data_IF_523702762765
#
_entry.id   IF_523702762765
#
_cell.length_a   1.000
_cell.length_b   1.000
_cell.length_c   1.000
_cell.angle_alpha   90.00
_cell.angle_beta   90.00
_cell.angle_gamma   90.00
#
_symmetry.space_group_name_H-M   'P 1'
#
loop_
_entity.id
_entity.type
_entity.pdbx_description
1 polymer ?
#
# COMPACT_ATOMS: atom_id res chain seq x y z
N UNK A 1 17.08 32.72 -46.52
CA UNK A 1 16.58 32.03 -45.45
C UNK A 1 17.87 31.56 -44.45
N UNK A 2 17.67 32.48 -42.99
CA UNK A 2 18.53 31.92 -42.10
C UNK A 2 17.70 31.76 -40.93
N UNK A 3 18.13 30.62 -40.33
CA UNK A 3 17.07 29.76 -39.35
C UNK A 3 18.27 30.53 -38.33
N UNK A 4 17.89 30.95 -37.34
CA UNK A 4 18.49 31.51 -35.93
C UNK A 4 18.09 30.66 -34.82
N UNK A 5 19.07 29.46 -34.79
CA UNK A 5 18.70 28.44 -33.67
C UNK A 5 18.88 29.57 -32.05
N UNK A 6 17.65 29.16 -31.78
CA UNK A 6 17.48 29.79 -29.78
C UNK A 6 18.52 28.98 -28.93
N UNK A 7 19.39 29.46 -28.54
CA UNK A 7 20.46 28.87 -27.55
C UNK A 7 19.04 28.82 -26.02
N UNK A 8 18.60 28.06 -25.46
CA UNK A 8 17.63 27.71 -24.41
C UNK A 8 19.26 27.84 -23.42
N UNK A 9 19.96 28.58 -23.11
CA UNK A 9 21.08 28.77 -21.69
C UNK A 9 19.91 27.83 -20.73
N UNK A 10 19.83 27.42 -19.88
CA UNK A 10 19.33 27.15 -18.98
C UNK A 10 19.88 27.88 -17.52
N UNK A 11 19.79 29.00 -17.51
CA UNK A 11 20.04 29.69 -16.51
C UNK A 11 19.37 28.83 -14.78
N UNK A 12 20.61 28.05 -14.46
CA UNK A 12 20.53 26.95 -12.63
C UNK A 12 20.71 28.01 -12.18
N UNK A 13 19.21 29.06 -11.24
CA UNK A 13 19.29 29.63 -10.20
C UNK A 13 19.42 28.66 -8.79
N UNK A 14 20.91 29.19 -8.92
CA UNK A 14 21.75 28.74 -7.34
C UNK A 14 21.03 29.70 -6.06
N UNK A 15 19.84 29.19 -5.58
CA UNK A 15 19.49 29.25 -4.65
C UNK A 15 20.16 28.96 -3.49
N UNK A 16 20.47 30.28 -3.05
CA UNK A 16 21.57 30.47 -1.81
C UNK A 16 21.38 29.92 -0.88
N UNK A 17 21.43 28.47 -0.18
CA UNK A 17 20.97 28.07 0.91
C UNK A 17 21.59 28.46 2.43
N UNK A 18 21.43 29.44 3.06
CA UNK A 18 22.21 30.10 4.21
C UNK A 18 22.02 28.73 4.77
N UNK A 19 22.84 28.60 5.68
CA UNK A 19 23.31 27.35 6.37
C UNK A 19 22.24 27.33 7.48
N UNK A 20 21.19 27.14 7.65
CA UNK A 20 20.58 26.84 8.55
C UNK A 20 21.10 26.51 10.24
N UNK A 21 21.35 27.04 10.97
CA UNK A 21 22.10 27.17 12.12
C UNK A 21 21.33 25.71 13.02
N UNK A 22 22.36 24.33 12.90
CA UNK A 22 22.04 23.67 13.28
C UNK A 22 22.15 23.45 15.09
N UNK A 23 21.00 22.85 16.32
CA UNK A 23 20.85 23.20 17.31
C UNK A 23 20.99 21.62 17.59
N UNK A 24 22.09 21.16 18.28
CA UNK A 24 22.32 19.72 18.65
C UNK A 24 21.31 19.36 20.15
N UNK A 25 20.52 17.63 19.73
CA UNK A 25 19.46 17.80 21.07
C UNK A 25 19.55 18.13 21.82
N UNK A 26 20.47 18.15 22.77
CA UNK A 26 20.79 18.09 23.94
C UNK A 26 20.71 20.07 24.05
N UNK A 27 20.77 20.75 23.66
CA UNK A 27 20.86 21.85 23.44
C UNK A 27 19.63 22.62 23.30
N UNK A 28 18.45 21.73 22.28
CA UNK A 28 17.25 22.19 22.44
C UNK A 28 16.88 21.67 23.70
N UNK A 29 17.12 20.28 24.16
CA UNK A 29 16.12 19.64 25.01
C UNK A 29 16.46 20.87 26.44
N UNK A 30 17.74 21.63 26.52
CA UNK A 30 17.39 22.38 27.52
C UNK A 30 17.13 23.78 27.67
N UNK A 31 16.94 24.15 26.22
CA UNK A 31 16.29 25.27 26.31
C UNK A 31 14.74 25.08 26.28
N UNK A 32 14.15 24.06 26.00
CA UNK A 32 12.62 23.62 26.29
C UNK A 32 12.24 23.78 27.81
N UNK A 33 13.38 22.89 28.23
CA UNK A 33 13.38 22.84 29.76
C UNK A 33 13.29 24.18 30.44
N UNK A 34 14.39 24.75 29.91
CA UNK A 34 14.20 26.26 30.16
C UNK A 34 13.07 26.98 30.40
N UNK A 35 12.60 26.71 29.30
CA UNK A 35 11.21 27.36 29.15
C UNK A 35 9.79 27.11 29.78
N UNK A 36 9.99 25.91 30.22
CA UNK A 36 9.24 25.19 30.90
C UNK A 36 8.82 25.43 32.20
N UNK A 37 10.20 25.89 32.41
CA UNK A 37 10.27 26.39 34.41
C UNK A 37 8.86 27.32 34.69
N UNK A 38 8.62 26.97 36.27
CA UNK A 38 7.59 28.18 36.70
C UNK A 38 8.34 29.58 36.65
N UNK A 39 7.56 30.37 36.25
CA UNK A 39 7.93 31.76 36.17
C UNK A 39 8.88 32.58 35.00
N UNK A 40 9.18 31.21 33.70
CA UNK A 40 10.29 31.85 32.86
C UNK A 40 8.79 32.07 31.28
N UNK A 41 9.55 33.09 30.30
CA UNK A 41 8.75 32.99 29.74
C UNK A 41 9.47 32.87 28.44
N UNK A 42 8.86 32.11 27.25
CA UNK A 42 9.59 31.44 26.15
C UNK A 42 10.35 32.85 25.07
N UNK A 43 9.60 34.13 25.25
CA UNK A 43 10.37 35.42 25.23
C UNK A 43 11.59 35.58 25.74
N UNK A 44 11.96 35.15 27.18
CA UNK A 44 12.67 35.53 27.80
C UNK A 44 14.15 34.88 27.72
N UNK A 45 13.62 33.40 27.60
CA UNK A 45 14.77 32.40 27.16
C UNK A 45 14.90 32.58 25.59
N UNK A 46 14.02 32.67 24.54
CA UNK A 46 14.50 33.08 23.17
C UNK A 46 16.15 34.42 23.00
N UNK A 47 15.36 35.50 23.75
CA UNK A 47 15.95 36.46 24.23
C UNK A 47 17.73 35.85 24.57
N UNK A 48 17.84 35.21 25.96
CA UNK A 48 18.98 35.05 26.63
C UNK A 48 19.61 34.25 25.48
N UNK A 49 18.87 33.52 24.92
CA UNK A 49 20.10 32.23 24.18
C UNK A 49 19.78 32.81 22.69
N UNK A 50 19.65 33.53 22.10
CA UNK A 50 19.70 34.20 20.76
C UNK A 50 18.56 33.00 19.72
N UNK A 51 17.98 32.24 19.90
CA UNK A 51 16.75 31.62 19.64
C UNK A 51 15.69 32.23 19.24
N UNK A 52 15.03 32.45 17.79
CA UNK A 52 13.84 32.67 17.41
C UNK A 52 12.64 31.45 18.32
N UNK A 53 11.71 32.79 18.85
CA UNK A 53 10.42 32.56 19.37
C UNK A 53 9.43 31.80 18.65
N UNK A 54 10.00 31.41 17.83
CA UNK A 54 8.67 30.71 16.81
C UNK A 54 9.84 29.01 16.91
N UNK A 55 10.45 29.19 16.81
CA UNK A 55 11.42 27.63 16.73
C UNK A 55 11.30 26.97 18.15
N UNK A 56 11.22 28.10 19.11
CA UNK A 56 11.36 27.64 20.61
C UNK A 56 9.47 26.93 20.98
N UNK A 57 8.39 27.79 20.60
CA UNK A 57 7.04 27.22 20.26
C UNK A 57 6.77 26.38 19.52
N UNK A 58 7.36 25.70 18.17
CA UNK A 58 7.54 24.17 17.89
C UNK A 58 8.10 23.54 18.57
N UNK A 59 9.10 23.23 19.07
CA UNK A 59 9.89 22.57 20.24
C UNK A 59 9.34 22.17 21.49
N UNK A 60 8.48 23.19 21.90
CA UNK A 60 7.92 23.20 23.00
C UNK A 60 6.74 22.24 22.62
N UNK A 61 5.84 22.10 21.63
CA UNK A 61 4.78 22.07 20.89
C UNK A 61 5.62 20.25 20.96
N UNK A 62 6.32 19.87 20.27
CA UNK A 62 6.88 18.74 19.77
C UNK A 62 7.61 18.11 21.44
N UNK A 63 7.59 18.30 21.98
CA UNK A 63 7.77 17.87 23.49
C UNK A 63 6.87 17.55 24.43
N UNK A 64 5.47 18.48 24.33
CA UNK A 64 4.14 17.42 24.59
C UNK A 64 3.77 16.59 23.96
N UNK A 65 4.17 16.40 22.73
CA UNK A 65 3.02 15.88 21.74
C UNK A 65 3.63 14.66 21.69
N UNK A 66 5.46 14.44 22.08
CA UNK A 66 5.67 13.02 21.84
C UNK A 66 7.37 13.20 22.54
N UNK A 67 7.56 13.80 23.76
CA UNK A 67 8.72 13.78 24.48
C UNK A 67 9.96 14.25 23.74
N UNK A 68 10.93 13.02 24.55
CA UNK A 68 12.35 13.92 23.88
C UNK A 68 12.52 12.76 22.84
N UNK A 69 11.64 11.83 22.15
CA UNK A 69 11.80 11.14 21.41
C UNK A 69 11.49 11.38 19.95
N UNK A 70 10.28 12.69 20.30
CA UNK A 70 10.22 13.39 19.03
C UNK A 70 10.20 14.57 18.69
N UNK A 71 11.73 14.80 19.57
CA UNK A 71 12.55 15.83 19.16
C UNK A 71 13.94 15.35 18.83
N UNK A 72 14.07 13.91 18.73
CA UNK A 72 15.37 13.44 18.26
C UNK A 72 14.73 12.77 16.64
N UNK A 73 13.68 12.35 17.13
CA UNK A 73 13.12 11.69 15.34
C UNK A 73 13.18 12.67 14.32
N UNK A 74 13.08 14.23 14.71
CA UNK A 74 12.57 15.27 14.09
C UNK A 74 14.12 15.98 13.60
N UNK A 75 15.40 15.49 14.44
CA UNK A 75 16.70 16.07 14.09
C UNK A 75 17.57 14.83 13.23
N UNK A 76 17.23 13.50 13.31
CA UNK A 76 17.18 12.85 12.61
C UNK A 76 16.35 12.55 11.62
N UNK A 77 17.00 13.88 10.53
CA UNK A 77 16.72 14.01 9.29
C UNK A 77 16.95 13.00 8.28
N UNK A 78 15.85 12.05 7.82
CA UNK A 78 15.41 11.51 7.02
C UNK A 78 15.02 11.94 6.01
N UNK A 79 16.57 12.12 4.88
CA UNK A 79 16.45 13.18 3.79
C UNK A 79 15.04 13.11 2.81
N UNK A 80 14.48 14.34 2.88
CA UNK A 80 13.67 14.70 2.04
C UNK A 80 13.10 13.90 0.82
N UNK A 81 14.85 12.99 0.21
CA UNK A 81 14.66 12.44 -1.13
C UNK A 81 14.14 10.84 -0.33
N UNK A 82 14.50 10.41 0.63
CA UNK A 82 13.77 9.40 1.38
C UNK A 82 12.47 9.09 1.81
N UNK A 83 12.19 10.35 2.08
CA UNK A 83 10.64 11.08 2.59
C UNK A 83 9.91 10.56 1.43
N UNK A 84 10.51 10.99 0.04
CA UNK A 84 10.14 11.74 -1.18
C UNK A 84 10.42 10.54 -1.69
N UNK A 85 10.80 9.11 -1.73
CA UNK A 85 11.16 7.76 -2.17
C UNK A 85 10.13 6.85 -1.87
N UNK A 86 10.07 6.76 -0.41
CA UNK A 86 9.22 6.45 0.48
C UNK A 86 7.87 6.50 0.45
N UNK A 87 7.05 8.01 0.39
CA UNK A 87 5.85 8.16 -0.05
C UNK A 87 5.94 7.39 -1.94
N UNK A 88 6.62 7.88 -2.86
CA UNK A 88 6.65 7.34 -4.35
C UNK A 88 6.41 5.76 -3.90
N UNK A 89 6.99 4.78 -3.45
CA UNK A 89 7.11 3.55 -2.97
C UNK A 89 5.72 3.34 -2.65
N UNK A 90 4.48 3.92 -1.87
CA UNK A 90 3.78 3.73 -1.10
C UNK A 90 3.08 4.13 -1.96
N UNK A 91 2.78 5.14 -2.91
CA UNK A 91 1.89 5.65 -3.93
C UNK A 91 1.70 4.39 -5.20
N UNK A 92 3.14 3.96 -5.50
CA UNK A 92 3.20 2.85 -6.25
C UNK A 92 2.66 1.78 -6.10
N UNK A 93 2.85 1.76 -4.75
CA UNK A 93 2.15 0.55 -4.04
C UNK A 93 0.48 0.60 -4.05
N UNK A 94 0.28 1.66 -3.81
CA UNK A 94 -1.37 1.91 -3.98
C UNK A 94 -1.77 1.43 -5.07
N UNK A 95 -0.90 2.28 -5.82
CA UNK A 95 -1.33 2.16 -7.31
C UNK A 95 -1.16 0.98 -8.21
N UNK A 96 -0.50 0.18 -8.14
CA UNK A 96 -0.26 -1.54 -8.38
C UNK A 96 -1.53 -1.95 -7.61
N UNK A 97 -1.76 -1.93 -6.12
CA UNK A 97 -2.89 -2.49 -5.61
C UNK A 97 -4.05 -2.17 -6.31
N UNK A 98 -4.19 -0.90 -6.57
CA UNK A 98 -5.53 -0.19 -7.59
C UNK A 98 -5.63 -1.35 -8.71
N UNK A 99 -4.35 -1.12 -9.49
CA UNK A 99 -4.76 -1.69 -10.41
C UNK A 99 -5.33 -3.29 -10.79
N UNK A 100 -4.63 -3.82 -9.73
CA UNK A 100 -5.12 -5.09 -8.84
C UNK A 100 -6.44 -5.16 -7.99
N UNK A 101 -6.55 -4.65 -7.61
CA UNK A 101 -7.89 -4.00 -6.90
C UNK A 101 -9.14 -3.96 -7.99
N UNK A 102 -8.79 -3.51 -9.20
CA UNK A 102 -9.55 -3.59 -10.01
C UNK A 102 -9.76 -4.73 -10.80
N UNK A 103 -8.95 -5.61 -11.01
CA UNK A 103 -8.88 -6.79 -11.26
C UNK A 103 -9.78 -7.42 -10.73
N UNK A 104 -10.14 -7.50 -9.03
CA UNK A 104 -10.45 -7.92 -8.40
C UNK A 104 -12.25 -7.57 -8.68
N UNK A 105 -12.25 -6.19 -8.51
CA UNK A 105 -13.65 -5.22 -8.52
C UNK A 105 -14.20 -5.53 -9.61
N UNK A 106 -13.66 -5.87 -10.92
CA UNK A 106 -14.07 -5.86 -12.15
C UNK A 106 -14.42 -7.32 -12.46
N UNK A 107 -13.69 -8.46 -11.96
CA UNK A 107 -14.38 -9.63 -11.92
C UNK A 107 -15.06 -10.14 -10.93
N UNK A 108 -16.00 -8.96 -10.30
CA UNK A 108 -17.02 -8.41 -10.02
C UNK A 108 -17.91 -8.14 -11.07
N UNK A 109 -18.14 -9.24 -12.34
CA UNK A 109 -19.43 -9.24 -12.93
C UNK A 109 -20.58 -8.74 -12.52
N UNK A 110 -21.92 -8.59 -12.52
CA UNK A 110 -22.89 -9.10 -11.75
C UNK A 110 -23.03 -10.14 -12.26
N UNK A 111 -22.69 -11.55 -12.16
CA UNK A 111 -23.08 -12.73 -12.04
C UNK A 111 -24.17 -12.38 -11.01
N UNK A 112 -24.96 -12.51 -12.44
CA UNK A 112 -26.45 -12.53 -12.56
C UNK A 112 -26.78 -14.03 -11.58
N UNK A 113 -26.78 -13.60 -10.63
CA UNK A 113 -27.19 -15.37 -9.45
C UNK A 113 -28.33 -16.24 -10.56
N UNK A 114 -28.10 -16.11 -11.55
CA UNK A 114 -28.53 -17.44 -13.05
C UNK A 114 -27.05 -17.79 -12.70
N UNK A 115 -26.97 -18.88 -11.78
CA UNK A 115 -25.80 -20.18 -12.10
C UNK A 115 -26.45 -20.58 -13.55
N UNK A 116 -25.26 -20.58 -14.48
CA UNK A 116 -25.41 -20.97 -15.65
C UNK A 116 -25.89 -22.25 -15.53
N UNK A 117 -27.46 -22.51 -16.22
CA UNK A 117 -27.42 -23.84 -16.22
C UNK A 117 -27.29 -25.24 -16.71
N UNK A 118 -25.93 -24.96 -17.21
CA UNK A 118 -24.84 -26.18 -17.76
C UNK A 118 -25.03 -27.30 -16.88
N UNK A 119 -25.05 -27.30 -15.58
CA UNK A 119 -25.35 -28.60 -15.05
C UNK A 119 -26.64 -29.35 -15.56
N UNK A 120 -27.80 -28.85 -15.74
CA UNK A 120 -29.21 -29.22 -15.83
C UNK A 120 -28.90 -29.06 -17.41
N UNK A 121 -28.53 -28.34 -18.22
CA UNK A 121 -28.03 -29.04 -19.72
C UNK A 121 -27.26 -29.93 -19.82
N UNK A 122 -26.57 -30.59 -19.12
CA UNK A 122 -25.37 -31.35 -19.60
C UNK A 122 -26.42 -32.54 -18.73
N UNK A 123 -27.31 -32.27 -17.64
CA UNK A 123 -28.05 -33.32 -17.45
C UNK A 123 -29.25 -34.08 -18.01
N UNK A 124 -29.70 -33.00 -18.86
CA UNK A 124 -31.06 -33.16 -19.95
C UNK A 124 -30.08 -33.96 -21.35
N UNK A 125 -29.28 -33.89 -21.48
CA UNK A 125 -28.22 -34.13 -23.10
C UNK A 125 -27.95 -35.83 -22.08
N UNK A 126 -27.08 -36.24 -20.97
CA UNK A 126 -27.27 -37.48 -20.56
C UNK A 126 -28.53 -38.40 -20.73
N UNK A 127 -29.26 -37.85 -20.28
CA UNK A 127 -31.14 -38.23 -19.97
C UNK A 127 -31.47 -38.77 -21.30
N UNK A 128 -31.12 -38.03 -22.71
CA UNK A 128 -31.24 -38.95 -24.15
C UNK A 128 -32.63 -38.24 -24.25
N UNK A 129 -32.99 -37.21 -25.02
CA UNK A 129 -34.41 -37.06 -25.35
C UNK A 129 -34.44 -35.79 -26.65
N UNK A 130 -33.58 -34.93 -26.29
CA UNK A 130 -33.38 -33.94 -26.95
C UNK A 130 -31.97 -33.71 -27.89
N UNK A 131 -31.55 -33.20 -29.09
CA UNK A 131 -30.45 -33.07 -29.96
C UNK A 131 -29.77 -32.14 -28.52
N UNK A 132 -28.40 -32.01 -28.40
CA UNK A 132 -27.81 -30.81 -27.92
C UNK A 132 -27.54 -29.81 -28.02
N UNK A 133 -27.68 -29.66 -29.55
CA UNK A 133 -28.31 -27.86 -30.05
C UNK A 133 -29.62 -27.49 -29.36
N UNK A 134 -30.29 -28.20 -29.40
CA UNK A 134 -32.09 -27.28 -29.18
C UNK A 134 -32.02 -27.02 -27.58
N UNK A 135 -30.47 -28.50 -26.87
CA UNK A 135 -31.01 -28.04 -25.28
C UNK A 135 -29.51 -26.50 -24.94
N UNK A 136 -29.18 -26.53 -25.57
CA UNK A 136 -27.59 -25.37 -26.12
C UNK A 136 -28.81 -23.92 -26.41
N UNK A 137 -29.75 -23.87 -27.49
CA UNK A 137 -30.42 -22.71 -27.85
C UNK A 137 -31.58 -22.54 -26.69
N UNK A 138 -32.15 -23.55 -26.19
CA UNK A 138 -33.47 -23.30 -25.01
C UNK A 138 -32.76 -23.30 -23.56
N UNK A 139 -31.57 -23.35 -23.06
CA UNK A 139 -30.75 -23.05 -22.51
C UNK A 139 -29.83 -21.78 -22.65
N UNK A 140 -30.03 -21.65 -22.90
CA UNK A 140 -28.79 -20.16 -23.67
C UNK A 140 -27.54 -20.31 -23.21
N UNK A 141 -26.80 -21.67 -23.33
CA UNK A 141 -25.86 -22.23 -22.86
C UNK A 141 -24.61 -22.85 -24.00
N UNK A 142 -23.17 -22.53 -23.50
CA UNK A 142 -22.49 -22.94 -25.03
C UNK A 142 -22.31 -24.47 -25.14
N UNK A 143 -22.50 -24.89 -26.37
CA UNK A 143 -22.57 -26.05 -26.87
C UNK A 143 -21.33 -26.94 -26.45
N UNK A 144 -20.45 -26.31 -26.59
CA UNK A 144 -18.72 -27.24 -26.29
C UNK A 144 -18.99 -27.83 -24.91
N UNK A 145 -19.13 -26.76 -24.27
CA UNK A 145 -18.85 -26.62 -22.60
C UNK A 145 -20.16 -27.69 -22.14
N UNK A 146 -21.47 -28.17 -22.70
CA UNK A 146 -22.23 -28.34 -22.15
C UNK A 146 -22.07 -30.05 -22.78
N UNK A 147 -21.58 -30.56 -23.90
CA UNK A 147 -20.78 -32.00 -24.36
C UNK A 147 -19.85 -32.36 -23.91
N UNK A 148 -18.98 -31.72 -23.32
CA UNK A 148 -17.62 -32.10 -22.33
C UNK A 148 -18.55 -32.47 -20.65
N UNK A 149 -19.42 -31.52 -20.49
CA UNK A 149 -19.75 -32.29 -19.18
C UNK A 149 -20.85 -33.37 -19.28
N UNK A 150 -21.63 -33.45 -20.51
CA UNK A 150 -22.41 -34.75 -20.20
C UNK A 150 -21.58 -35.51 -20.86
N UNK A 151 -20.41 -35.93 -21.38
CA UNK A 151 -19.51 -37.09 -21.43
C UNK A 151 -18.47 -37.30 -19.98
N UNK A 152 -17.98 -36.03 -19.23
CA UNK A 152 -17.37 -36.37 -18.22
C UNK A 152 -17.99 -35.50 -17.23
N UNK A 153 -18.97 -35.55 -16.13
CA UNK A 153 -20.22 -35.52 -15.18
C UNK A 153 -18.66 -35.26 -13.94
N UNK A 154 -18.59 -34.43 -13.87
CA UNK A 154 -18.47 -33.60 -12.24
C UNK A 154 -18.65 -33.74 -11.22
N UNK A 155 -18.42 -34.60 -10.40
CA UNK A 155 -19.17 -34.40 -9.17
C UNK A 155 -19.61 -32.75 -8.60
N UNK A 156 -20.53 -32.59 -7.80
CA UNK A 156 -21.55 -31.50 -7.72
C UNK A 156 -20.30 -30.77 -6.43
N UNK A 157 -19.36 -29.89 -6.27
CA UNK A 157 -18.79 -29.33 -5.04
C UNK A 157 -19.63 -29.53 -4.60
N UNK A 158 -18.93 -30.11 -3.09
CA UNK A 158 -19.39 -30.15 -1.63
C UNK A 158 -19.86 -29.03 -1.58
N UNK A 159 -21.03 -28.77 -0.85
CA UNK A 159 -21.96 -27.93 -0.34
C UNK A 159 -20.39 -27.07 1.31
N UNK A 160 -20.08 -25.56 0.79
CA UNK A 160 -19.33 -25.29 1.52
C UNK A 160 -19.74 -25.53 2.65
N UNK A 161 -18.69 -26.21 3.44
CA UNK A 161 -18.32 -26.23 5.06
C UNK A 161 -17.99 -25.34 5.90
N UNK A 162 -18.05 -24.17 6.66
CA UNK A 162 -17.34 -23.42 7.32
C UNK A 162 -16.63 -24.38 8.07
N UNK A 163 -16.63 -25.64 8.83
CA UNK A 163 -16.18 -26.46 9.63
C UNK A 163 -14.77 -27.14 8.65
N UNK A 164 -14.75 -27.02 7.44
CA UNK A 164 -13.66 -27.52 6.61
C UNK A 164 -12.55 -26.20 6.59
N UNK A 165 -13.11 -25.10 6.77
CA UNK A 165 -12.17 -24.05 6.43
C UNK A 165 -11.17 -23.90 7.50
N UNK A 166 -11.16 -24.79 9.03
CA UNK A 166 -11.04 -24.77 10.50
C UNK A 166 -9.39 -25.68 9.77
N UNK A 167 -9.27 -26.26 8.95
CA UNK A 167 -8.18 -26.96 8.75
C UNK A 167 -6.97 -26.28 7.47
N UNK A 168 -7.88 -25.65 6.35
CA UNK A 168 -7.72 -24.57 5.46
C UNK A 168 -6.79 -23.53 6.24
N UNK A 169 -7.43 -22.12 6.94
CA UNK A 169 -7.13 -21.70 7.73
C UNK A 169 -5.20 -21.56 8.31
N UNK A 170 -5.08 -22.31 8.95
CA UNK A 170 -4.00 -22.34 9.64
C UNK A 170 -2.32 -22.53 8.06
N UNK A 171 -2.29 -23.79 7.03
CA UNK A 171 -1.93 -23.74 6.20
C UNK A 171 -2.00 -22.83 5.27
N UNK A 172 -2.99 -21.79 4.89
CA UNK A 172 -3.00 -20.50 4.43
C UNK A 172 -1.71 -19.15 5.15
N UNK A 173 -2.32 -19.16 6.25
CA UNK A 173 -1.49 -18.54 7.28
C UNK A 173 -0.14 -18.72 7.18
N UNK A 174 0.51 -20.22 7.51
CA UNK A 174 1.75 -20.83 7.40
C UNK A 174 2.78 -20.36 6.03
N UNK A 175 1.89 -20.46 4.86
CA UNK A 175 2.19 -19.95 3.56
C UNK A 175 2.54 -18.47 3.32
N UNK A 176 1.37 -17.67 4.06
CA UNK A 176 1.76 -16.48 3.90
C UNK A 176 2.57 -15.48 5.11
N UNK A 177 2.97 -16.63 5.90
CA UNK A 177 4.45 -16.81 7.34
C UNK A 177 5.64 -16.69 6.37
N UNK A 178 5.52 -17.97 5.89
CA UNK A 178 7.03 -18.35 5.11
C UNK A 178 7.20 -17.17 4.22
N UNK A 179 6.20 -17.27 2.93
CA UNK A 179 6.02 -15.63 1.76
C UNK A 179 6.79 -14.37 2.85
N UNK A 180 6.47 -14.02 4.13
CA UNK A 180 6.86 -12.74 4.98
C UNK A 180 8.35 -13.39 5.47
N UNK A 181 8.51 -14.52 6.10
CA UNK A 181 10.35 -14.62 6.57
C UNK A 181 10.87 -14.30 5.13
N UNK A 182 10.16 -14.79 4.09
CA UNK A 182 11.31 -15.68 2.73
C UNK A 182 11.86 -14.09 2.23
N UNK A 183 10.68 -12.82 2.57
CA UNK A 183 10.61 -11.38 2.37
C UNK A 183 11.69 -10.09 2.72
N UNK A 184 11.86 -11.05 4.68
CA UNK A 184 12.68 -10.44 5.11
C UNK A 184 14.41 -10.80 5.30
N UNK A 185 14.16 -12.00 4.85
CA UNK A 185 15.23 -12.84 5.05
C UNK A 185 16.51 -12.27 3.95
N UNK A 186 15.27 -12.40 2.62
CA UNK A 186 16.55 -11.63 1.77
C UNK A 186 16.98 -10.33 1.91
N UNK A 187 16.16 -9.56 2.71
CA UNK A 187 17.16 -8.52 3.25
C UNK A 187 18.21 -8.37 3.88
N UNK A 188 18.19 -9.17 4.76
CA UNK A 188 19.33 -9.65 5.97
C UNK A 188 20.50 -10.44 4.82
N UNK A 189 20.72 -10.90 4.04
CA UNK A 189 21.70 -11.90 3.24
C UNK A 189 22.21 -11.02 2.52
N UNK A 190 22.06 -9.55 2.19
CA UNK A 190 22.46 -8.20 1.12
C UNK A 190 23.24 -7.53 1.74
N UNK A 191 23.30 -7.45 3.34
CA UNK A 191 24.00 -6.78 4.12
C UNK A 191 25.58 -7.18 4.63
N UNK A 192 25.68 -8.41 4.52
CA UNK A 192 27.47 -9.00 4.99
C UNK A 192 27.54 -10.03 3.03
N UNK A 193 28.03 -9.14 2.44
CA UNK A 193 29.74 -9.36 1.36
C UNK A 193 29.57 -8.18 1.24
#
# INVERSE_FOLDING_TARGET
>A
MYGTSAKTSSTVEIVNITPHRRWPVGGKVRLIEASMAPGQSVSLVGRAYGVALTLLYRWRRQMSEGGKTAIEANDEVVSVAEVKAQKSKSVSWNAFLATKRWKWKFSRKPFALVAKKTHLAAALVRRGGFPVKRVTEAMAVPRSNTYERSRSPRPRPERYSKAEDVLLLPLIGNIWADARRMAIGVFSGLIVN
#
